data_IF_666805093395
#
_entry.id   IF_666805093395
#
_cell.length_a   1.000
_cell.length_b   1.000
_cell.length_c   1.000
_cell.angle_alpha   90.00
_cell.angle_beta   90.00
_cell.angle_gamma   90.00
#
_symmetry.space_group_name_H-M   'P 1'
#
loop_
_entity.id
_entity.type
_entity.pdbx_description
1 polymer ?
#
# COMPACT_ATOMS: atom_id res chain seq x y z
N UNK A 1 9.58 17.03 -1.27
CA UNK A 1 10.05 18.43 -1.76
C UNK A 1 9.97 18.92 -3.01
N UNK A 2 11.35 17.89 -3.93
CA UNK A 2 11.67 18.19 -5.39
C UNK A 2 9.90 18.35 -5.97
N UNK A 3 9.71 17.08 -6.15
CA UNK A 3 8.51 16.52 -6.90
C UNK A 3 7.30 18.05 -6.74
N UNK A 4 7.33 18.31 -5.47
CA UNK A 4 6.07 19.40 -5.02
C UNK A 4 6.36 20.62 -6.12
N UNK A 5 7.90 20.56 -6.00
CA UNK A 5 8.22 22.07 -7.16
C UNK A 5 8.12 21.66 -8.32
N UNK A 6 8.03 20.31 -8.91
CA UNK A 6 7.94 20.16 -10.56
C UNK A 6 6.80 20.18 -11.06
N UNK A 7 5.50 20.30 -10.48
CA UNK A 7 4.01 20.30 -10.37
C UNK A 7 3.61 21.98 -10.60
N UNK A 8 3.25 21.96 -11.94
CA UNK A 8 2.57 23.32 -11.97
C UNK A 8 1.58 23.86 -10.74
N UNK A 9 0.48 23.13 -11.18
CA UNK A 9 -0.78 22.28 -10.17
C UNK A 9 -0.34 22.95 -8.74
N UNK A 10 0.38 22.15 -8.41
CA UNK A 10 0.94 22.59 -6.94
C UNK A 10 2.13 23.83 -5.98
N UNK A 11 2.31 24.16 -7.23
CA UNK A 11 3.17 25.83 -7.39
C UNK A 11 2.37 26.76 -6.79
N UNK A 12 0.92 26.64 -8.14
CA UNK A 12 0.39 27.50 -8.19
C UNK A 12 -1.06 27.84 -6.84
N UNK A 13 -0.97 26.37 -6.18
CA UNK A 13 -1.87 25.65 -4.86
C UNK A 13 -1.63 26.75 -3.24
N UNK A 14 -2.43 27.33 -3.25
CA UNK A 14 -2.21 27.96 -1.64
C UNK A 14 -1.26 26.88 -0.96
N UNK A 15 -1.29 25.44 -0.71
CA UNK A 15 -0.62 24.55 0.00
C UNK A 15 0.99 24.76 -0.04
N UNK A 16 1.89 24.44 0.97
CA UNK A 16 2.75 23.93 1.23
C UNK A 16 2.93 22.17 1.00
N UNK A 17 4.15 21.87 1.05
CA UNK A 17 4.14 20.25 1.46
C UNK A 17 3.83 19.87 2.54
N UNK A 18 3.85 20.59 3.44
CA UNK A 18 3.56 20.39 5.41
C UNK A 18 2.18 20.42 5.07
N UNK A 19 1.85 21.39 4.95
CA UNK A 19 -0.04 22.03 4.72
C UNK A 19 -0.70 20.78 3.92
N UNK A 20 -0.05 20.27 2.99
CA UNK A 20 -1.23 19.53 2.37
C UNK A 20 -1.10 17.88 3.13
N UNK A 21 -0.07 17.47 3.89
CA UNK A 21 -0.06 16.34 4.27
C UNK A 21 0.22 16.01 5.71
N UNK A 22 -0.28 16.98 6.60
CA UNK A 22 0.23 17.52 7.96
C UNK A 22 -1.29 18.13 8.31
N UNK A 23 -2.72 18.14 8.35
CA UNK A 23 -3.77 18.81 8.65
C UNK A 23 -4.59 17.95 9.91
N UNK A 24 -5.36 19.24 10.72
CA UNK A 24 -6.22 18.73 11.83
C UNK A 24 -7.66 18.99 11.29
N UNK A 25 -8.88 18.29 11.53
CA UNK A 25 -9.75 18.05 11.37
C UNK A 25 -10.20 17.62 9.88
N UNK A 26 -11.32 18.58 9.02
CA UNK A 26 -11.67 17.95 7.74
C UNK A 26 -10.86 18.66 6.76
N UNK A 27 -10.77 17.80 5.85
CA UNK A 27 -9.92 18.35 4.66
C UNK A 27 -10.88 19.27 3.69
N UNK A 28 -10.43 19.75 3.09
CA UNK A 28 -11.30 20.75 2.09
C UNK A 28 -11.15 20.14 0.34
N UNK A 29 -12.43 20.65 -0.13
CA UNK A 29 -12.46 20.11 -1.42
C UNK A 29 -10.98 20.41 -2.85
N UNK A 30 -10.25 21.62 -2.33
CA UNK A 30 -9.17 22.29 -2.62
C UNK A 30 -8.40 21.45 -2.27
N UNK A 31 -8.06 21.00 -1.28
CA UNK A 31 -7.30 19.69 -0.32
C UNK A 31 -6.93 18.87 -1.19
N UNK A 32 -8.22 18.03 -1.30
CA UNK A 32 -9.05 16.89 -2.02
C UNK A 32 -8.02 16.69 -3.52
N UNK A 33 -8.19 18.12 -4.32
CA UNK A 33 -8.15 17.87 -5.61
C UNK A 33 -6.27 18.02 -5.92
N UNK A 34 -5.77 18.89 -4.75
CA UNK A 34 -4.21 19.10 -4.67
C UNK A 34 -3.62 17.61 -4.38
N UNK A 35 -4.34 16.99 -3.02
CA UNK A 35 -3.88 15.40 -2.99
C UNK A 35 -3.95 14.57 -4.36
N UNK A 36 -4.87 14.87 -4.71
CA UNK A 36 -5.22 13.62 -6.31
C UNK A 36 -4.38 14.09 -7.16
N UNK A 37 -4.15 15.58 -7.25
CA UNK A 37 -2.80 15.51 -8.57
C UNK A 37 -1.53 15.14 -8.39
N UNK A 38 -1.25 15.08 -6.95
CA UNK A 38 0.03 14.90 -6.35
C UNK A 38 0.03 13.61 -6.64
N UNK A 39 -1.17 12.47 -6.29
CA UNK A 39 -1.11 11.30 -6.23
C UNK A 39 -1.01 10.48 -7.26
N UNK A 40 -1.52 10.90 -8.24
CA UNK A 40 -1.75 10.54 -10.35
C UNK A 40 -0.11 10.80 -10.78
N UNK A 41 0.62 12.35 -10.23
CA UNK A 41 1.40 12.18 -10.60
C UNK A 41 3.06 11.26 -9.62
N UNK A 42 2.65 11.28 -8.58
CA UNK A 42 3.26 9.92 -7.93
C UNK A 42 3.52 8.59 -8.72
N UNK A 43 2.35 8.27 -8.94
CA UNK A 43 1.73 6.98 -9.82
C UNK A 43 2.39 6.89 -11.11
N UNK A 44 2.47 7.98 -11.87
CA UNK A 44 2.89 7.94 -12.86
C UNK A 44 4.22 8.32 -13.30
N UNK A 45 5.09 8.78 -12.40
CA UNK A 45 6.70 9.24 -12.48
C UNK A 45 7.53 8.48 -11.70
N UNK A 46 6.87 8.16 -10.38
CA UNK A 46 8.03 7.26 -9.17
C UNK A 46 8.26 6.00 -9.97
N UNK A 47 9.34 5.66 -10.27
CA UNK A 47 10.20 4.06 -10.39
C UNK A 47 9.43 3.53 -9.48
N UNK A 48 8.94 3.45 -8.57
CA UNK A 48 8.74 2.72 -7.55
C UNK A 48 7.16 2.29 -7.52
N UNK A 49 6.38 2.87 -7.82
CA UNK A 49 4.91 2.79 -8.73
C UNK A 49 5.13 2.10 -10.45
N UNK A 50 6.11 2.17 -10.46
CA UNK A 50 6.26 1.34 -11.65
C UNK A 50 6.75 -0.02 -11.50
N UNK A 51 7.23 -0.36 -10.55
CA UNK A 51 7.90 -1.78 -10.42
C UNK A 51 6.38 -2.39 -10.38
N UNK A 52 5.20 -2.00 -9.44
CA UNK A 52 3.98 -2.92 -9.24
C UNK A 52 3.28 -2.27 -10.35
N UNK A 53 3.39 -1.38 -11.53
CA UNK A 53 2.73 -1.64 -12.59
C UNK A 53 2.93 -2.59 -13.54
N UNK A 54 4.67 -2.98 -13.61
CA UNK A 54 4.88 -4.20 -14.15
C UNK A 54 4.41 -5.35 -13.70
N UNK A 55 4.40 -5.47 -12.55
CA UNK A 55 3.73 -6.63 -11.51
C UNK A 55 2.20 -7.44 -12.21
N UNK A 56 1.28 -6.07 -12.64
CA UNK A 56 -0.09 -6.17 -12.11
C UNK A 56 -0.53 -6.54 -13.85
N UNK A 57 0.32 -6.06 -14.55
CA UNK A 57 -0.05 -6.02 -16.40
C UNK A 57 -1.41 -5.60 -16.52
N UNK A 58 -2.09 -4.58 -15.82
CA UNK A 58 -3.64 -3.97 -15.29
C UNK A 58 -3.16 -2.76 -15.28
N UNK A 59 -4.34 -2.34 -16.59
CA UNK A 59 -4.86 -1.04 -16.48
C UNK A 59 -4.89 -0.06 -15.24
N UNK A 60 -6.07 -1.66 -14.25
CA UNK A 60 -6.33 -0.66 -13.05
C UNK A 60 -5.81 -1.26 -11.60
N UNK A 61 -4.73 -0.45 -11.38
CA UNK A 61 -4.14 -1.07 -9.96
C UNK A 61 -4.36 0.28 -9.51
N UNK A 62 -4.19 -0.07 -7.68
CA UNK A 62 -4.51 0.60 -6.64
C UNK A 62 -3.02 0.48 -5.67
N UNK A 63 -2.43 1.27 -4.91
CA UNK A 63 -1.28 0.98 -4.40
C UNK A 63 -2.18 1.52 -2.76
N UNK A 64 -2.40 0.77 -1.54
CA UNK A 64 -2.41 1.66 -0.89
C UNK A 64 -2.09 0.67 0.93
N UNK A 65 -1.58 1.33 1.30
CA UNK A 65 -0.45 1.22 3.05
C UNK A 65 -1.52 0.63 3.87
N UNK A 66 -1.62 -0.37 4.59
CA UNK A 66 -2.25 -0.85 5.74
C UNK A 66 -2.39 0.12 7.17
N UNK A 67 -1.20 1.05 6.78
CA UNK A 67 -0.98 2.02 7.39
C UNK A 67 -0.61 3.48 7.58
N UNK A 68 -1.92 4.32 7.36
CA UNK A 68 -1.59 5.29 6.58
C UNK A 68 -1.26 6.51 8.05
N UNK A 69 0.45 6.52 7.32
CA UNK A 69 1.29 7.51 8.36
C UNK A 69 2.72 7.64 7.36
N UNK A 70 3.17 8.33 7.70
CA UNK A 70 4.46 8.80 7.21
C UNK A 70 5.39 9.12 8.04
N UNK A 71 6.53 7.91 7.88
CA UNK A 71 7.18 8.29 9.47
C UNK A 71 8.46 7.63 8.67
N UNK A 72 9.76 8.92 7.82
CA UNK A 72 11.04 8.20 8.04
C UNK A 72 11.81 7.01 8.67
N UNK A 73 11.24 7.04 9.62
CA UNK A 73 12.23 5.87 10.70
C UNK A 73 11.03 4.85 11.00
N UNK A 74 11.49 3.90 10.25
CA UNK A 74 10.57 2.44 10.55
C UNK A 74 11.17 1.91 11.78
N UNK A 75 11.72 1.89 12.77
CA UNK A 75 11.81 1.72 14.34
C UNK A 75 10.78 2.23 15.09
N UNK A 76 10.92 4.02 14.85
CA UNK A 76 9.35 4.79 15.24
C UNK A 76 8.47 4.48 14.83
N UNK A 77 8.44 3.94 13.41
CA UNK A 77 6.42 3.62 12.84
C UNK A 77 6.47 2.74 13.32
N UNK A 78 7.07 1.07 13.68
CA UNK A 78 6.85 0.49 14.46
C UNK A 78 6.53 0.55 15.88
N UNK A 79 6.96 1.27 16.52
CA UNK A 79 7.10 1.52 18.04
C UNK A 79 5.91 2.47 18.18
N UNK A 80 5.01 2.85 17.25
CA UNK A 80 3.55 3.73 17.23
C UNK A 80 2.56 3.02 16.90
N UNK A 81 2.81 1.81 16.12
CA UNK A 81 1.67 0.61 15.44
C UNK A 81 1.79 -0.50 16.46
N UNK A 82 2.75 -1.06 16.99
CA UNK A 82 2.65 -2.28 17.64
C UNK A 82 2.90 -2.20 19.32
N UNK A 83 2.32 -3.12 19.85
CA UNK A 83 2.61 -3.62 21.61
C UNK A 83 3.52 -4.63 21.63
N UNK A 84 3.93 -5.06 20.88
CA UNK A 84 5.30 -6.28 21.33
C UNK A 84 4.58 -7.25 20.04
N UNK A 85 6.46 -7.23 19.63
CA UNK A 85 6.45 -8.10 18.07
C UNK A 85 5.75 -7.65 16.95
N UNK A 86 4.91 -8.34 16.87
CA UNK A 86 3.57 -8.30 15.45
C UNK A 86 2.32 -7.45 16.30
N UNK A 87 1.93 -7.54 17.74
CA UNK A 87 0.47 -7.32 18.19
C UNK A 87 0.04 -5.78 18.19
N UNK A 88 -0.76 -5.65 17.19
CA UNK A 88 -1.37 -4.00 17.32
C UNK A 88 -1.19 -3.31 18.36
N UNK A 89 -0.91 -2.29 18.75
CA UNK A 89 -2.01 -1.48 19.74
C UNK A 89 -3.12 -0.73 19.15
N UNK A 90 -3.92 0.20 20.57
CA UNK A 90 -4.78 0.89 19.67
C UNK A 90 -5.22 1.25 18.45
N UNK A 91 -3.70 1.89 18.44
CA UNK A 91 -3.73 3.23 17.10
C UNK A 91 -3.55 2.50 15.54
N UNK A 92 -2.76 0.94 16.34
CA UNK A 92 -2.21 0.18 15.09
C UNK A 92 -3.62 -0.37 14.53
N UNK A 93 -4.21 -0.47 15.70
CA UNK A 93 -6.05 -1.96 15.42
C UNK A 93 -6.64 -0.62 14.44
N UNK A 94 -6.90 0.42 15.15
CA UNK A 94 -7.78 1.25 14.42
C UNK A 94 -7.12 2.13 12.94
N UNK A 95 -5.97 2.24 12.49
CA UNK A 95 -5.60 2.17 11.48
C UNK A 95 -5.69 1.15 10.36
N UNK A 96 -5.55 -0.17 10.85
CA UNK A 96 -5.66 -1.49 10.20
C UNK A 96 -7.44 -1.66 9.72
N UNK A 97 -8.45 -1.35 10.85
CA UNK A 97 -9.69 -1.49 10.80
C UNK A 97 -9.98 -0.73 9.45
N UNK A 98 -8.98 0.93 9.33
CA UNK A 98 -9.85 1.62 8.23
C UNK A 98 -9.23 1.05 7.07
N UNK A 99 -8.13 0.02 6.63
CA UNK A 99 -8.00 -0.42 5.77
C UNK A 99 -8.82 -1.41 5.42
N UNK A 100 -9.18 -2.14 6.65
CA UNK A 100 -10.00 -3.11 5.77
C UNK A 100 -11.53 -3.03 5.54
N UNK A 101 -11.69 -1.75 5.90
CA UNK A 101 -13.14 -0.81 5.39
C UNK A 101 -13.21 -0.51 3.97
N UNK A 102 -11.66 -0.07 3.56
CA UNK A 102 -11.52 0.28 2.53
C UNK A 102 -11.12 -0.64 1.32
N UNK A 103 -10.55 -2.03 2.06
CA UNK A 103 -10.64 -2.65 0.96
C UNK A 103 -11.91 -3.56 0.59
N UNK A 104 -12.60 -3.74 1.64
CA UNK A 104 -14.52 -4.07 1.42
C UNK A 104 -14.98 -3.17 0.20
N UNK A 105 -14.58 -2.02 0.63
CA UNK A 105 -15.29 -0.96 -0.19
C UNK A 105 -14.86 -0.88 -1.69
N UNK A 106 -13.52 -0.72 -2.27
CA UNK A 106 -12.67 -1.39 -3.42
C UNK A 106 -13.35 -2.54 -3.90
N UNK A 107 -13.80 -3.50 -3.16
CA UNK A 107 -13.71 -4.84 -3.80
C UNK A 107 -12.62 -5.38 -4.37
N UNK A 108 -11.56 -5.61 -4.69
CA UNK A 108 -10.38 -5.78 -5.35
C UNK A 108 -10.43 -7.23 -5.46
N UNK A 109 -10.09 -7.87 -7.05
CA UNK A 109 -9.75 -9.29 -7.66
C UNK A 109 -9.37 -9.53 -6.93
N UNK A 110 -7.78 -8.93 -6.71
CA UNK A 110 -6.72 -9.74 -5.91
C UNK A 110 -6.20 -8.37 -5.49
N UNK A 111 -5.35 -8.77 -3.81
CA UNK A 111 -4.45 -7.77 -3.41
C UNK A 111 -2.92 -9.19 -3.30
N UNK A 112 -2.29 -8.08 -4.08
CA UNK A 112 -0.70 -8.54 -4.33
C UNK A 112 0.03 -7.75 -2.79
N UNK A 113 0.80 -8.30 -2.11
CA UNK A 113 1.26 -7.65 -0.64
C UNK A 113 2.97 -8.08 -0.96
N UNK A 114 3.54 -7.42 -1.09
CA UNK A 114 5.27 -7.51 -1.49
C UNK A 114 5.80 -7.00 -0.33
N UNK A 115 5.49 -7.28 0.85
CA UNK A 115 6.13 -6.74 2.11
C UNK A 115 5.92 -7.69 3.22
N UNK A 116 7.22 -8.35 3.67
CA UNK A 116 6.53 -9.24 4.63
C UNK A 116 6.20 -8.97 5.91
N UNK A 117 6.66 -7.79 6.42
CA UNK A 117 5.61 -7.60 8.29
C UNK A 117 4.05 -7.33 7.53
N UNK A 118 4.18 -6.69 6.24
CA UNK A 118 2.39 -6.59 6.03
C UNK A 118 1.58 -7.81 5.75
N UNK A 119 2.53 -9.35 5.00
CA UNK A 119 2.38 -9.98 4.87
C UNK A 119 1.60 -11.14 6.54
N UNK A 120 2.63 -10.68 7.27
CA UNK A 120 2.56 -11.18 8.76
C UNK A 120 1.55 -10.99 9.58
N UNK A 121 1.11 -9.57 9.22
CA UNK A 121 0.11 -8.79 9.67
C UNK A 121 -0.97 -9.30 9.55
N UNK A 122 -1.17 -9.30 8.03
CA UNK A 122 -2.57 -9.88 7.44
C UNK A 122 -2.53 -11.01 7.30
N UNK A 123 -1.81 -11.89 7.62
CA UNK A 123 -2.02 -13.91 7.41
C UNK A 123 -2.33 -13.62 9.10
N UNK A 124 -1.91 -12.89 10.21
CA UNK A 124 -2.16 -13.14 11.49
C UNK A 124 -3.82 -12.49 11.92
N UNK A 125 -3.73 -11.08 10.89
CA UNK A 125 -5.49 -10.36 11.77
C UNK A 125 -6.45 -11.06 10.88
N UNK A 126 -6.41 -11.52 9.51
CA UNK A 126 -7.24 -12.26 8.72
C UNK A 126 -7.45 -13.69 8.93
N UNK A 127 -6.44 -14.23 9.33
CA UNK A 127 -6.49 -15.89 9.53
C UNK A 127 -6.36 -16.62 10.43
N UNK A 128 -6.18 -15.83 11.29
CA UNK A 128 -5.40 -15.93 12.25
C UNK A 128 -3.82 -16.93 12.16
N UNK A 129 -3.39 -16.86 11.72
CA UNK A 129 -2.06 -17.75 11.15
C UNK A 129 -0.83 -17.29 11.78
N UNK A 130 0.17 -18.09 12.40
CA UNK A 130 1.28 -17.55 12.80
C UNK A 130 2.53 -17.23 11.70
N UNK A 131 2.27 -17.80 10.81
CA UNK A 131 3.12 -18.44 9.44
C UNK A 131 1.98 -18.10 8.17
N UNK A 132 3.61 -17.38 7.50
CA UNK A 132 2.90 -17.63 5.93
C UNK A 132 3.00 -19.36 4.86
N UNK A 133 2.27 -20.04 5.26
CA UNK A 133 2.33 -21.05 4.76
C UNK A 133 2.06 -21.43 3.20
N UNK A 134 1.37 -20.59 2.89
CA UNK A 134 0.90 -20.94 1.57
C UNK A 134 1.07 -19.19 0.35
N UNK A 135 1.15 -19.61 -0.19
CA UNK A 135 1.64 -18.16 -1.56
C UNK A 135 0.25 -17.04 -2.14
N UNK A 136 -0.61 -17.89 -1.11
CA UNK A 136 -1.87 -16.87 -1.82
C UNK A 136 -3.14 -17.77 -0.72
N UNK A 137 -4.09 -16.82 -0.24
CA UNK A 137 -5.38 -17.21 0.77
C UNK A 137 -6.64 -16.44 -0.21
N UNK A 138 -7.42 -16.68 0.09
CA UNK A 138 -9.17 -16.47 0.01
C UNK A 138 -9.25 -15.81 1.42
N UNK A 139 -9.69 -14.27 1.09
CA UNK A 139 -10.56 -13.40 2.31
C UNK A 139 -11.59 -13.31 1.77
N UNK A 140 -12.79 -13.29 2.39
CA UNK A 140 -13.78 -12.26 1.94
C UNK A 140 -14.75 -12.12 0.88
N UNK A 141 -15.78 -13.09 0.66
CA UNK A 141 -16.12 -12.87 -0.59
C UNK A 141 -15.53 -13.34 -1.87
N UNK A 142 -14.24 -14.34 -1.58
CA UNK A 142 -13.37 -14.67 -2.55
C UNK A 142 -12.41 -13.51 -3.30
N UNK A 143 -11.94 -12.76 -2.33
CA UNK A 143 -10.77 -11.70 -2.68
C UNK A 143 -9.65 -12.99 -2.70
N UNK A 144 -8.59 -12.51 -3.56
CA UNK A 144 -7.34 -13.22 -3.77
C UNK A 144 -6.35 -12.28 -3.16
N UNK A 145 -5.66 -13.50 -1.96
CA UNK A 145 -4.58 -12.61 -1.40
C UNK A 145 -3.23 -12.77 -1.52
N UNK A 146 -2.56 -12.62 -2.54
CA UNK A 146 -1.17 -12.96 -3.12
C UNK A 146 -0.15 -12.60 -2.68
N UNK A 147 0.87 -13.20 -1.73
CA UNK A 147 1.90 -12.66 -1.09
C UNK A 147 3.06 -13.07 -2.24
N UNK A 148 4.01 -11.92 -2.21
CA UNK A 148 5.56 -11.69 -2.37
C UNK A 148 6.00 -11.06 -1.73
N UNK A 149 7.75 -11.32 -2.51
CA UNK A 149 8.88 -10.30 -1.48
C UNK A 149 8.80 -9.30 -2.27
N UNK A 150 9.85 -8.29 -1.57
CA UNK A 150 9.91 -7.06 -2.00
C UNK A 150 10.64 -6.89 -3.26
N UNK A 151 9.54 -6.03 -4.12
CA UNK A 151 9.75 -5.69 -5.37
C UNK A 151 11.14 -4.49 -5.86
N UNK A 152 10.90 -3.98 -4.88
CA UNK A 152 12.19 -2.98 -4.64
C UNK A 152 12.87 -2.77 -3.21
N UNK A 153 14.35 -2.53 -3.84
CA UNK A 153 15.09 -1.94 -2.75
C UNK A 153 16.21 -3.36 -2.45
N UNK A 154 17.07 -2.95 -1.56
CA UNK A 154 18.22 -4.24 -1.29
C UNK A 154 17.84 -6.09 -1.24
N UNK A 155 16.74 -5.72 -0.48
CA UNK A 155 16.05 -7.35 -0.58
C UNK A 155 14.78 -7.72 -1.64
N UNK A 156 15.21 -6.72 -2.16
CA UNK A 156 13.72 -6.87 -4.46
C UNK A 156 14.26 -8.40 -4.69
N UNK A 157 12.78 -8.94 -4.81
CA UNK A 157 12.90 -10.16 -5.28
C UNK A 157 13.85 -10.74 -6.29
N UNK A 158 14.18 -11.97 -7.24
CA UNK A 158 14.99 -11.76 -8.38
C UNK A 158 14.06 -11.88 -9.21
N UNK A 159 14.64 -12.18 -10.33
CA UNK A 159 13.99 -11.36 -11.79
C UNK A 159 13.07 -13.32 -12.32
N UNK A 160 13.47 -13.99 -11.86
CA UNK A 160 12.32 -15.36 -12.18
C UNK A 160 11.43 -15.38 -11.07
N UNK A 161 11.92 -14.91 -9.47
CA UNK A 161 10.70 -14.81 -8.92
C UNK A 161 9.73 -14.08 -8.98
N UNK A 162 10.28 -12.39 -9.71
CA UNK A 162 9.45 -11.50 -10.52
C UNK A 162 8.14 -12.51 -11.46
N UNK A 163 9.18 -13.17 -12.19
CA UNK A 163 7.93 -13.63 -13.63
C UNK A 163 7.27 -14.22 -12.94
N UNK A 164 7.56 -15.24 -12.06
CA UNK A 164 6.39 -16.47 -11.29
C UNK A 164 5.63 -15.49 -10.41
N UNK A 165 5.19 -14.39 -10.22
CA UNK A 165 4.43 -14.01 -9.52
C UNK A 165 3.54 -12.75 -10.37
N UNK A 166 4.19 -12.14 -11.33
CA UNK A 166 3.18 -11.95 -12.59
C UNK A 166 2.72 -12.80 -13.40
N UNK A 167 3.22 -14.02 -13.81
CA UNK A 167 2.47 -14.76 -14.21
C UNK A 167 1.01 -15.27 -13.06
N UNK A 168 1.02 -15.61 -11.93
CA UNK A 168 0.52 -16.12 -11.04
C UNK A 168 -0.51 -15.03 -10.92
N UNK A 169 -0.71 -13.56 -11.14
CA UNK A 169 -1.54 -12.46 -10.99
C UNK A 169 -2.12 -12.69 -12.42
N UNK A 170 -1.45 -12.19 -13.25
CA UNK A 170 -2.19 -12.65 -14.59
C UNK A 170 -3.27 -13.62 -14.97
N UNK A 171 -3.26 -14.59 -14.59
CA UNK A 171 -3.58 -16.25 -14.30
C UNK A 171 -5.09 -16.18 -13.03
N UNK A 172 -4.66 -15.23 -12.30
CA UNK A 172 -5.97 -14.76 -10.96
C UNK A 172 -6.64 -13.61 -12.03
N UNK A 173 -6.19 -13.13 -12.72
CA UNK A 173 -6.83 -11.89 -13.38
C UNK A 173 -7.95 -12.33 -14.30
N UNK A 174 -7.13 -13.49 -15.52
CA UNK A 174 -8.30 -13.87 -16.38
C UNK A 174 -9.55 -14.62 -15.74
N UNK A 175 -8.86 -15.28 -14.70
CA UNK A 175 -10.25 -16.02 -14.43
C UNK A 175 -11.39 -15.49 -13.45
#
# INVERSE_FOLDING_TARGET
>A
KKIFQEIPELQNSSFTYKSLFEWDGEVSEEQLSVLKFYEEYAFKNYSFFQHFKDLSNANNYSHLDPFIMRHTNQKAAKDLIFKKGIDLNEFGRAQFDLFIITIKQIRPKIIVICNALTSQILSKELFQKNDISSSMDIWDDGIKIVYGSMVTGQRAMDLGSRARLKEQISTLLNK
#
